data_IF_857061240138
#
_entry.id   IF_857061240138
#
_cell.length_a   1.000
_cell.length_b   1.000
_cell.length_c   1.000
_cell.angle_alpha   90.00
_cell.angle_beta   90.00
_cell.angle_gamma   90.00
#
_symmetry.space_group_name_H-M   'P 1'
#
loop_
_entity.id
_entity.type
_entity.pdbx_description
1 polymer ?
#
# COMPACT_ATOMS: atom_id res chain seq x y z
N UNK A 1 2.73 0.43 14.53
CA UNK A 1 2.47 0.94 13.33
C UNK A 1 2.96 2.62 14.10
N UNK A 2 2.21 3.12 15.18
CA UNK A 2 2.48 4.52 15.55
C UNK A 2 3.99 4.68 15.92
N UNK A 3 4.07 4.31 16.78
CA UNK A 3 5.88 4.16 17.31
C UNK A 3 7.02 4.37 16.53
N UNK A 4 6.75 3.34 15.23
CA UNK A 4 7.95 2.97 14.42
C UNK A 4 7.75 4.45 13.49
N UNK A 5 6.58 4.60 13.05
CA UNK A 5 6.76 6.28 11.89
C UNK A 5 7.21 7.30 13.07
N UNK A 6 6.86 7.39 13.75
CA UNK A 6 7.11 8.50 14.81
C UNK A 6 9.13 8.79 14.44
N UNK A 7 8.97 7.62 14.82
CA UNK A 7 10.57 7.33 15.03
C UNK A 7 11.24 7.74 13.50
N UNK A 8 10.64 7.20 12.89
CA UNK A 8 11.31 7.16 11.42
C UNK A 8 11.19 8.83 11.15
N UNK A 9 9.74 9.25 10.98
CA UNK A 9 9.47 10.48 10.94
C UNK A 9 10.91 11.53 11.68
N UNK A 10 11.08 11.78 13.09
CA UNK A 10 12.16 12.11 13.73
C UNK A 10 13.41 12.53 13.05
N UNK A 11 13.56 10.97 12.93
CA UNK A 11 15.04 10.56 12.18
C UNK A 11 15.36 11.16 10.86
N UNK A 12 14.47 11.20 10.01
CA UNK A 12 14.38 11.75 8.64
C UNK A 12 14.24 12.99 8.01
N UNK A 13 13.19 13.56 9.39
CA UNK A 13 13.10 15.06 9.54
C UNK A 13 14.60 15.72 9.47
N UNK A 14 15.20 15.45 11.24
CA UNK A 14 16.77 15.37 11.39
C UNK A 14 17.79 14.86 10.31
N UNK A 15 17.65 14.12 9.54
CA UNK A 15 18.40 14.30 8.34
C UNK A 15 18.33 15.05 7.10
N UNK A 16 17.07 15.58 6.41
CA UNK A 16 17.13 16.37 5.90
C UNK A 16 17.45 17.93 5.95
N UNK A 17 17.23 17.87 7.30
CA UNK A 17 17.17 19.41 8.05
C UNK A 17 19.26 19.37 7.61
N UNK A 18 19.67 18.45 8.12
CA UNK A 18 20.90 18.47 7.99
C UNK A 18 21.64 18.25 6.46
N UNK A 19 20.77 17.65 5.44
CA UNK A 19 21.26 17.90 4.15
C UNK A 19 21.41 19.11 3.70
N UNK A 20 19.86 19.95 3.97
CA UNK A 20 19.64 21.72 3.69
C UNK A 20 20.85 22.12 4.39
N UNK A 21 20.83 21.90 5.34
CA UNK A 21 22.40 22.52 5.82
C UNK A 21 23.39 22.92 5.56
N UNK A 22 24.13 21.95 4.38
CA UNK A 22 25.35 21.54 3.70
C UNK A 22 26.14 20.42 4.53
N UNK A 23 25.49 20.02 5.48
CA UNK A 23 26.55 19.23 6.64
C UNK A 23 26.50 17.66 6.02
N UNK A 24 25.47 17.71 5.58
CA UNK A 24 25.70 15.83 4.56
C UNK A 24 25.52 16.32 2.96
N UNK A 25 26.81 15.56 2.66
CA UNK A 25 26.98 16.15 0.79
C UNK A 25 25.52 15.36 0.39
N UNK A 26 24.56 15.54 -0.50
CA UNK A 26 23.47 15.01 -1.54
C UNK A 26 24.57 14.34 -2.45
N UNK A 27 24.04 13.02 -2.52
CA UNK A 27 24.68 12.20 -3.48
C UNK A 27 23.74 12.79 -4.88
N UNK A 28 24.65 13.23 -5.91
CA UNK A 28 23.46 13.80 -7.09
C UNK A 28 23.34 12.34 -8.64
N UNK A 29 21.74 12.15 -8.35
CA UNK A 29 21.43 10.88 -9.09
C UNK A 29 21.31 11.49 -10.21
N UNK A 30 21.42 10.45 -11.32
CA UNK A 30 20.37 10.81 -12.94
C UNK A 30 19.30 11.09 -12.83
N UNK A 31 18.65 11.68 -13.65
CA UNK A 31 17.41 12.02 -14.22
C UNK A 31 16.49 10.91 -15.07
N UNK A 32 17.21 9.92 -14.88
CA UNK A 32 16.53 8.46 -15.16
C UNK A 32 15.30 8.36 -14.32
N UNK A 33 14.34 7.86 -15.11
CA UNK A 33 12.94 7.02 -14.60
C UNK A 33 13.16 5.86 -14.87
N UNK A 34 11.87 4.96 -13.59
CA UNK A 34 12.10 4.09 -13.88
C UNK A 34 10.45 3.28 -13.48
N UNK A 35 10.02 2.24 -14.08
CA UNK A 35 8.80 1.74 -14.00
C UNK A 35 8.76 0.88 -12.78
N UNK A 36 7.69 1.68 -12.25
CA UNK A 36 7.33 1.24 -10.63
C UNK A 36 6.14 0.85 -10.98
N UNK A 37 4.88 1.26 -11.44
CA UNK A 37 3.72 0.38 -11.91
C UNK A 37 3.37 0.43 -13.44
N UNK A 38 2.62 -0.25 -13.48
CA UNK A 38 2.42 -0.69 -15.08
C UNK A 38 1.05 -0.02 -14.83
N UNK A 39 0.19 0.28 -15.96
CA UNK A 39 -1.20 0.86 -16.32
C UNK A 39 -2.24 -0.22 -15.86
N UNK A 40 -2.14 -1.39 -16.02
CA UNK A 40 -2.89 -2.40 -15.00
C UNK A 40 -2.59 -2.36 -13.81
N UNK A 41 -1.44 -2.06 -13.34
CA UNK A 41 -0.97 -2.02 -11.47
C UNK A 41 -1.94 -0.33 -11.28
N UNK A 42 -1.67 0.51 -11.95
CA UNK A 42 -2.24 1.49 -11.76
C UNK A 42 -3.85 1.66 -11.47
N UNK A 43 -4.42 0.84 -12.48
CA UNK A 43 -6.30 0.76 -12.54
C UNK A 43 -6.46 0.23 -11.52
N UNK A 44 -5.80 -0.87 -11.50
CA UNK A 44 -5.91 -1.71 -9.28
C UNK A 44 -5.99 -1.11 -8.46
N UNK A 45 -5.05 -0.12 -8.39
CA UNK A 45 -4.60 0.26 -7.05
C UNK A 45 -5.61 1.38 -7.28
N UNK A 46 -5.97 2.43 -8.00
CA UNK A 46 -7.14 3.25 -8.04
C UNK A 46 -8.51 2.58 -7.68
N UNK A 47 -9.13 1.56 -8.20
CA UNK A 47 -10.08 1.16 -7.99
C UNK A 47 -10.36 0.35 -6.79
N UNK A 48 -9.31 -0.38 -6.52
CA UNK A 48 -9.00 -0.51 -4.76
C UNK A 48 -8.80 0.37 -3.93
N UNK A 49 -8.04 1.20 -3.88
CA UNK A 49 -8.51 2.71 -3.05
C UNK A 49 -9.64 3.53 -3.01
N UNK A 50 -10.19 3.61 -4.04
CA UNK A 50 -11.63 4.72 -4.71
C UNK A 50 -12.86 3.27 -3.75
N UNK A 51 -13.00 2.28 -3.94
CA UNK A 51 -13.89 1.47 -3.52
C UNK A 51 -13.34 1.69 -1.68
N UNK A 52 -12.34 0.92 -1.40
CA UNK A 52 -11.81 1.64 -0.37
C UNK A 52 -12.40 2.88 0.82
N UNK A 53 -11.99 3.88 -0.16
CA UNK A 53 -12.87 5.18 0.90
C UNK A 53 -13.91 5.21 0.46
N UNK A 54 -15.13 4.61 0.06
CA UNK A 54 -16.36 4.66 -0.32
C UNK A 54 -17.00 3.68 0.85
N UNK A 55 -15.99 2.78 0.89
CA UNK A 55 -16.86 1.68 1.77
C UNK A 55 -16.04 2.33 3.09
N UNK A 56 -15.21 2.61 3.66
CA UNK A 56 -15.04 3.14 4.75
C UNK A 56 -15.72 4.13 5.48
N UNK A 57 -16.06 5.03 4.42
CA UNK A 57 -17.28 6.07 4.37
C UNK A 57 -18.33 5.80 4.71
N UNK A 58 -19.62 4.82 3.75
CA UNK A 58 -20.59 4.32 4.09
C UNK A 58 -20.75 3.31 5.33
N UNK A 59 -19.66 2.23 5.39
CA UNK A 59 -19.89 1.70 6.47
C UNK A 59 -20.14 2.54 7.52
N UNK A 60 -19.25 3.81 8.08
CA UNK A 60 -19.30 3.99 9.28
C UNK A 60 -20.26 4.87 9.32
N UNK A 61 -21.15 5.16 7.94
CA UNK A 61 -22.28 6.25 7.98
C UNK A 61 -23.29 5.09 8.57
N UNK A 62 -23.11 3.58 8.13
CA UNK A 62 -24.11 2.80 8.86
C UNK A 62 -24.18 2.06 10.25
N UNK A 63 -22.94 2.13 10.63
CA UNK A 63 -22.83 2.15 12.18
C UNK A 63 -22.95 3.21 13.28
N UNK A 64 -22.80 4.20 12.70
CA UNK A 64 -22.93 5.68 13.40
C UNK A 64 -23.90 6.46 12.76
N UNK A 65 -25.11 5.97 12.65
CA UNK A 65 -26.28 7.10 11.97
C UNK A 65 -26.50 8.20 12.67
N UNK A 66 -26.31 8.06 14.01
CA UNK A 66 -26.58 9.62 14.56
C UNK A 66 -25.40 9.97 14.58
N UNK A 67 -24.38 9.87 14.19
CA UNK A 67 -22.97 10.47 14.81
C UNK A 67 -23.03 12.44 14.33
N UNK A 68 -22.50 13.30 14.71
CA UNK A 68 -22.80 14.41 14.12
C UNK A 68 -22.53 14.68 12.65
N UNK A 69 -21.22 13.80 12.06
CA UNK A 69 -20.97 14.31 11.11
C UNK A 69 -21.90 13.45 10.02
N UNK A 70 -22.34 12.76 10.31
CA UNK A 70 -23.76 11.78 9.18
C UNK A 70 -24.49 12.66 9.50
N UNK A 71 -25.42 13.33 10.30
CA UNK A 71 -25.96 14.50 10.69
C UNK A 71 -25.71 15.66 9.64
N UNK A 72 -24.78 16.22 9.54
CA UNK A 72 -24.21 17.23 9.18
C UNK A 72 -24.19 17.04 7.21
N UNK A 73 -23.78 15.67 6.93
CA UNK A 73 -24.01 15.18 5.38
C UNK A 73 -25.48 14.89 5.39
N UNK A 74 -26.64 14.27 6.05
CA UNK A 74 -27.76 13.90 5.89
C UNK A 74 -28.37 15.82 5.56
N UNK A 75 -28.51 16.22 6.60
CA UNK A 75 -28.70 17.63 6.06
C UNK A 75 -28.60 18.49 5.04
N UNK A 76 -27.12 18.14 4.35
CA UNK A 76 -26.98 18.68 2.94
C UNK A 76 -27.06 17.78 1.91
N UNK A 77 -26.95 16.65 2.38
CA UNK A 77 -27.25 15.64 1.07
C UNK A 77 -27.90 14.21 1.43
N UNK A 78 -29.94 14.11 1.59
CA UNK A 78 -29.98 13.72 2.13
C UNK A 78 -30.02 12.35 1.45
N UNK A 79 -30.17 12.33 0.04
CA UNK A 79 -30.35 10.60 -0.53
C UNK A 79 -28.88 10.06 -0.08
N UNK A 80 -27.78 10.59 0.01
CA UNK A 80 -26.12 9.81 0.06
C UNK A 80 -26.50 8.82 1.60
N UNK A 81 -27.24 9.67 2.32
CA UNK A 81 -27.52 8.74 3.65
C UNK A 81 -28.69 7.61 3.32
N UNK A 82 -29.52 7.84 2.39
CA UNK A 82 -30.52 6.78 2.18
C UNK A 82 -30.18 5.54 1.74
N UNK A 83 -29.74 6.54 0.80
CA UNK A 83 -28.74 4.97 -0.11
C UNK A 83 -27.53 4.82 0.10
N UNK A 84 -26.77 5.32 1.09
CA UNK A 84 -25.38 4.65 2.13
C UNK A 84 -25.09 2.84 1.92
N UNK A 85 -26.02 1.95 2.23
CA UNK A 85 -26.26 0.94 2.08
C UNK A 85 -25.92 0.58 0.80
N UNK A 86 -26.95 0.56 -0.27
CA UNK A 86 -26.58 0.58 -1.66
C UNK A 86 -25.40 1.40 -2.11
N UNK A 87 -24.84 2.32 -2.17
CA UNK A 87 -23.38 2.68 -2.71
C UNK A 87 -22.45 1.30 -1.89
N UNK A 88 -22.42 1.42 -0.42
CA UNK A 88 -21.68 0.17 0.07
C UNK A 88 -20.88 -1.19 -0.19
N UNK A 89 -22.66 -1.40 -0.82
CA UNK A 89 -22.40 -2.61 -1.69
C UNK A 89 -21.96 -2.60 -3.12
N UNK A 90 -22.31 -1.58 -3.89
CA UNK A 90 -21.60 -1.68 -4.98
C UNK A 90 -20.35 -1.03 -4.68
N UNK A 91 -19.36 -0.89 -3.89
CA UNK A 91 -18.02 -0.46 -3.78
C UNK A 91 -17.64 -1.76 -3.21
N UNK A 92 -18.38 -2.52 -2.29
CA UNK A 92 -17.86 -4.32 -2.38
C UNK A 92 -17.82 -4.96 -3.31
N UNK A 93 -18.67 -4.78 -4.15
CA UNK A 93 -18.45 -5.85 -5.57
C UNK A 93 -17.83 -5.20 -6.25
N UNK A 94 -17.52 -3.75 -6.32
CA UNK A 94 -15.86 -3.49 -7.32
C UNK A 94 -14.51 -3.58 -6.98
N UNK A 95 -14.59 -3.83 -5.28
CA UNK A 95 -13.66 -3.97 -4.82
C UNK A 95 -13.48 -5.96 -4.91
N UNK A 96 -14.44 -6.85 -4.79
CA UNK A 96 -14.16 -8.18 -5.11
C UNK A 96 -13.69 -7.92 -6.66
N UNK A 97 -14.33 -7.29 -7.46
CA UNK A 97 -14.11 -7.76 -9.00
C UNK A 97 -12.47 -7.19 -9.27
N UNK A 98 -12.06 -6.02 -8.91
CA UNK A 98 -10.51 -5.85 -8.57
C UNK A 98 -9.45 -6.52 -7.87
N UNK A 99 -10.16 -7.33 -6.57
CA UNK A 99 -9.03 -8.70 -6.21
C UNK A 99 -9.23 -9.69 -6.72
N UNK A 100 -10.13 -10.01 -7.35
CA UNK A 100 -10.11 -11.57 -8.48
C UNK A 100 -9.67 -10.97 -9.73
N UNK A 101 -9.52 -9.87 -10.27
CA UNK A 101 -8.57 -9.58 -11.28
C UNK A 101 -6.79 -9.62 -10.96
N UNK A 102 -7.20 -8.66 -9.99
CA UNK A 102 -5.32 -9.35 -8.69
C UNK A 102 -5.16 -10.51 -8.72
N UNK A 103 -5.99 -11.69 -8.36
CA UNK A 103 -5.46 -13.12 -8.16
C UNK A 103 -5.12 -13.54 -9.78
N UNK A 104 -6.14 -13.30 -10.80
CA UNK A 104 -5.56 -13.13 -12.28
C UNK A 104 -4.42 -12.91 -12.56
N UNK A 105 -3.99 -11.74 -12.60
CA UNK A 105 -3.14 -10.86 -13.06
C UNK A 105 -1.65 -11.58 -12.05
N UNK A 106 -1.45 -12.14 -10.89
CA UNK A 106 -0.58 -12.26 -10.18
C UNK A 106 -0.25 -13.76 -11.05
N UNK A 107 -1.02 -14.69 -11.19
CA UNK A 107 -1.40 -15.83 -11.27
C UNK A 107 -1.12 -15.85 -13.13
N UNK A 108 -1.74 -15.61 -13.84
CA UNK A 108 -1.42 -15.78 -15.06
C UNK A 108 -0.49 -14.65 -16.12
N UNK A 109 -0.15 -13.45 -15.41
CA UNK A 109 0.95 -12.86 -16.25
C UNK A 109 2.41 -12.55 -15.75
N UNK A 110 3.47 -12.72 -16.26
CA UNK A 110 4.49 -12.82 -16.40
C UNK A 110 5.00 -11.80 -14.96
N UNK A 111 4.66 -10.55 -15.62
CA UNK A 111 5.51 -9.41 -14.78
C UNK A 111 4.22 -9.59 -12.95
N UNK A 112 3.11 -10.27 -13.35
CA UNK A 112 2.95 -10.42 -11.93
C UNK A 112 3.10 -11.50 -11.21
N UNK A 113 3.80 -12.46 -11.74
CA UNK A 113 4.22 -13.52 -11.37
C UNK A 113 5.66 -13.03 -10.83
N UNK A 114 6.31 -12.48 -11.11
CA UNK A 114 7.32 -11.57 -10.68
C UNK A 114 7.12 -10.37 -9.50
N UNK A 115 5.87 -9.82 -9.40
CA UNK A 115 5.34 -9.06 -8.70
C UNK A 115 5.16 -9.88 -6.84
N UNK A 116 3.99 -10.71 -7.56
CA UNK A 116 4.38 -11.59 -6.19
C UNK A 116 5.44 -12.62 -5.39
N UNK A 117 6.18 -12.72 -6.21
CA UNK A 117 6.94 -13.37 -5.84
C UNK A 117 8.41 -12.48 -4.72
N UNK A 118 8.61 -11.18 -5.36
CA UNK A 118 9.10 -9.89 -4.57
C UNK A 118 8.42 -9.79 -3.35
N UNK A 119 7.39 -9.83 -3.19
CA UNK A 119 6.39 -9.52 -2.35
C UNK A 119 6.04 -10.49 -1.05
N UNK A 120 6.56 -11.51 -1.17
CA UNK A 120 6.99 -12.95 -0.36
C UNK A 120 7.74 -12.40 0.86
N UNK A 121 6.79 -12.94 1.99
CA UNK A 121 8.20 -12.71 3.44
C UNK A 121 9.85 -13.01 2.89
N UNK A 122 10.27 -12.43 3.36
CA UNK A 122 11.58 -13.21 3.51
C UNK A 122 12.21 -13.23 4.88
N UNK A 123 12.97 -13.85 5.70
CA UNK A 123 14.28 -13.70 6.63
C UNK A 123 14.76 -12.17 6.48
N UNK A 124 14.93 -12.28 5.81
CA UNK A 124 15.58 -10.64 5.55
C UNK A 124 14.63 -9.48 5.57
N UNK A 125 13.60 -9.15 5.58
CA UNK A 125 12.20 -8.34 5.78
C UNK A 125 12.43 -8.31 7.45
N UNK A 126 12.76 -9.61 8.06
CA UNK A 126 12.64 -9.55 9.43
C UNK A 126 14.38 -8.63 9.94
N UNK A 127 15.11 -8.98 9.54
CA UNK A 127 16.39 -8.47 9.93
C UNK A 127 16.39 -7.05 9.39
N UNK A 128 15.81 -6.91 8.40
CA UNK A 128 15.62 -5.22 8.10
C UNK A 128 15.03 -4.30 8.40
N UNK A 129 13.83 -4.90 9.03
CA UNK A 129 13.03 -4.15 10.19
C UNK A 129 13.47 -4.32 11.71
N UNK A 130 14.14 -4.66 12.19
CA UNK A 130 15.38 -4.61 13.24
C UNK A 130 16.35 -3.24 13.05
N UNK A 131 16.76 -3.81 11.49
CA UNK A 131 17.96 -2.83 11.48
C UNK A 131 17.32 -1.49 11.20
N UNK A 132 16.43 -1.42 10.79
CA UNK A 132 15.28 0.18 10.69
C UNK A 132 14.96 0.84 11.62
N UNK A 133 14.82 0.29 12.54
CA UNK A 133 14.67 0.27 14.21
C UNK A 133 15.68 0.80 14.65
N UNK A 134 16.65 0.28 14.88
CA UNK A 134 17.75 0.39 15.02
C UNK A 134 18.60 1.66 14.97
N UNK A 135 18.24 2.23 13.72
CA UNK A 135 19.11 3.02 12.87
C UNK A 135 18.16 4.62 13.27
N UNK A 136 16.90 4.58 13.44
CA UNK A 136 15.50 5.20 14.14
C UNK A 136 15.60 5.84 15.61
N UNK A 137 16.38 4.73 16.52
CA UNK A 137 16.68 4.83 17.92
C UNK A 137 17.83 5.46 17.87
N UNK A 138 18.76 5.51 16.76
CA UNK A 138 20.24 6.10 16.96
C UNK A 138 21.38 4.36 17.34
N UNK A 139 20.86 3.57 17.51
CA UNK A 139 21.89 2.55 17.79
C UNK A 139 22.51 2.02 16.60
N UNK A 140 22.03 2.26 15.16
CA UNK A 140 22.90 2.67 14.15
C UNK A 140 23.22 3.75 13.71
N UNK A 141 24.30 3.47 12.68
CA UNK A 141 24.60 4.52 12.07
C UNK A 141 24.40 4.42 10.32
N UNK A 142 23.75 2.91 10.43
CA UNK A 142 24.42 2.65 8.61
C UNK A 142 22.39 2.46 8.88
N UNK A 143 21.93 2.63 8.06
CA UNK A 143 20.70 2.24 7.26
C UNK A 143 20.81 0.62 6.44
N UNK A 144 19.72 -0.10 6.45
CA UNK A 144 19.41 -1.35 5.94
C UNK A 144 19.22 -0.94 4.46
N UNK A 145 19.96 -1.42 3.30
CA UNK A 145 19.39 -1.43 1.95
C UNK A 145 18.41 -2.36 1.57
N UNK A 146 17.61 -1.53 1.60
CA UNK A 146 15.79 -2.19 0.95
C UNK A 146 15.72 -2.27 -0.52
N UNK A 147 14.93 -3.68 -0.34
CA UNK A 147 15.25 -4.32 -1.95
C UNK A 147 13.31 -3.71 -2.49
N UNK A 148 13.00 -3.89 -3.61
CA UNK A 148 12.01 -3.87 -4.91
C UNK A 148 10.73 -3.34 -3.71
N UNK A 149 10.78 -3.94 -3.23
CA UNK A 149 9.49 -3.84 -1.72
C UNK A 149 10.29 -4.03 -0.67
N UNK A 150 10.18 -3.32 0.34
CA UNK A 150 10.59 -2.82 1.99
C UNK A 150 9.36 -3.91 2.80
N UNK A 151 9.71 -4.63 3.84
CA UNK A 151 9.12 -5.01 5.02
C UNK A 151 7.83 -4.38 5.26
N UNK A 152 8.02 -3.23 4.74
CA UNK A 152 6.49 -1.98 5.20
C UNK A 152 5.43 -2.58 4.21
N UNK A 153 6.13 -2.65 2.81
CA UNK A 153 5.24 -2.64 1.46
C UNK A 153 4.74 -4.21 1.67
N UNK A 154 5.44 -4.79 1.87
CA UNK A 154 4.78 -6.75 2.11
C UNK A 154 3.48 -6.57 3.36
N UNK A 155 3.75 -6.32 4.49
CA UNK A 155 3.43 -6.36 5.62
C UNK A 155 2.32 -5.30 5.03
N UNK A 156 1.85 -4.24 4.50
CA UNK A 156 0.50 -3.70 3.65
C UNK A 156 0.19 -4.75 2.82
N UNK A 157 0.64 -5.31 1.88
CA UNK A 157 0.22 -6.14 0.81
C UNK A 157 -0.85 -7.64 1.63
N UNK A 158 -0.12 -7.63 1.96
CA UNK A 158 -0.12 -9.39 3.14
C UNK A 158 -1.71 -9.20 4.01
N UNK A 159 -1.41 -7.78 4.68
CA UNK A 159 -2.84 -7.30 5.60
C UNK A 159 -4.48 -7.02 4.45
N UNK A 160 -3.37 -6.60 3.58
CA UNK A 160 -4.56 -5.97 2.73
C UNK A 160 -5.40 -7.34 2.15
N UNK A 161 -4.65 -8.14 1.46
CA UNK A 161 -4.83 -9.36 1.19
C UNK A 161 -5.63 -10.56 2.00
N UNK A 162 -5.36 -10.31 3.51
CA UNK A 162 -5.64 -10.90 4.53
C UNK A 162 -7.67 -10.36 5.21
N UNK A 163 -7.15 -8.94 4.74
CA UNK A 163 -8.02 -8.18 5.29
C UNK A 163 -9.83 -7.94 3.93
N UNK A 164 -9.03 -8.11 2.79
CA UNK A 164 -10.17 -8.05 2.06
C UNK A 164 -11.25 -9.27 1.44
N UNK A 165 -10.34 -10.71 2.06
CA UNK A 165 -10.91 -11.92 2.15
C UNK A 165 -12.31 -12.00 3.55
N UNK A 166 -11.49 -11.48 4.69
CA UNK A 166 -12.49 -11.52 6.39
C UNK A 166 -13.67 -10.44 5.79
N UNK A 167 -13.04 -9.17 4.96
CA UNK A 167 -14.12 -8.40 5.10
C UNK A 167 -15.16 -8.85 3.63
N UNK A 168 -14.58 -9.35 3.05
CA UNK A 168 -15.64 -10.08 1.88
C UNK A 168 -16.55 -10.94 2.09
N UNK A 169 -16.25 -12.04 2.90
CA UNK A 169 -16.73 -13.29 3.24
C UNK A 169 -17.68 -12.67 4.41
N UNK A 170 -17.24 -11.50 5.25
CA UNK A 170 -18.19 -11.25 6.08
C UNK A 170 -19.36 -10.42 5.70
N UNK A 171 -19.07 -10.06 4.87
CA UNK A 171 -20.24 -8.66 4.18
C UNK A 171 -20.88 -9.52 3.50
N UNK A 172 -20.29 -10.51 2.93
CA UNK A 172 -21.50 -11.52 1.93
C UNK A 172 -22.74 -12.26 2.89
N UNK A 173 -21.99 -12.77 3.33
CA UNK A 173 -22.70 -13.59 4.81
C UNK A 173 -23.62 -12.65 5.40
N UNK A 174 -23.30 -11.24 5.95
CA UNK A 174 -24.40 -10.82 6.58
C UNK A 174 -25.37 -10.18 4.97
N UNK A 175 -25.43 -9.76 4.10
CA UNK A 175 -25.69 -9.54 2.92
C UNK A 175 -26.86 -10.64 2.47
N UNK A 176 -26.38 -11.68 2.16
CA UNK A 176 -27.26 -12.92 1.39
C UNK A 176 -28.14 -13.77 2.99
N UNK A 177 -27.79 -13.15 4.06
CA UNK A 177 -28.47 -14.04 5.73
C UNK A 177 -30.19 -13.72 5.49
N UNK A 178 -30.56 -12.83 4.76
CA UNK A 178 -32.00 -12.46 5.20
C UNK A 178 -32.53 -13.24 4.06
N UNK A 179 -31.97 -13.56 2.42
CA UNK A 179 -32.39 -14.76 1.80
C UNK A 179 -32.14 -15.97 1.94
N UNK A 180 -31.40 -16.01 2.99
CA UNK A 180 -31.04 -17.65 3.06
C UNK A 180 -31.64 -17.44 4.63
N UNK A 181 -32.30 -16.88 5.90
CA UNK A 181 -33.21 -17.67 6.93
C UNK A 181 -33.14 -19.04 7.11
N UNK A 182 -32.43 -19.52 8.08
CA UNK A 182 -32.68 -21.36 8.34
C UNK A 182 -31.52 -21.72 7.81
N UNK A 183 -30.46 -21.62 7.20
CA UNK A 183 -29.21 -22.03 6.65
C UNK A 183 -27.86 -21.48 7.64
N UNK A 184 -28.60 -20.37 7.69
CA UNK A 184 -27.32 -19.49 9.32
C UNK A 184 -28.30 -19.17 10.56
N UNK A 185 -28.02 -19.01 11.69
CA UNK A 185 -28.21 -18.77 12.87
C UNK A 185 -28.33 -16.81 12.83
N UNK A 186 -28.85 -16.88 13.89
CA UNK A 186 -28.63 -14.95 14.28
C UNK A 186 -27.09 -15.10 14.60
N UNK A 187 -26.49 -16.27 15.41
CA UNK A 187 -25.37 -15.93 15.95
C UNK A 187 -24.04 -16.01 14.84
N UNK A 188 -24.57 -16.56 14.01
CA UNK A 188 -23.55 -16.46 12.81
C UNK A 188 -23.54 -15.34 12.43
N UNK A 189 -24.29 -14.47 12.18
CA UNK A 189 -24.46 -13.00 11.71
C UNK A 189 -23.93 -12.08 12.61
N UNK A 190 -24.07 -11.87 13.84
CA UNK A 190 -23.64 -11.38 15.32
C UNK A 190 -22.19 -11.47 14.97
N UNK A 191 -22.08 -12.93 14.74
CA UNK A 191 -20.41 -13.14 15.03
C UNK A 191 -19.81 -12.36 13.93
N UNK A 192 -20.23 -12.10 12.70
CA UNK A 192 -19.66 -11.78 11.22
C UNK A 192 -19.91 -10.65 11.16
N UNK A 193 -20.89 -9.69 11.88
CA UNK A 193 -21.23 -8.34 11.89
C UNK A 193 -20.13 -7.53 13.01
N UNK A 194 -19.52 -8.54 14.06
CA UNK A 194 -18.16 -7.99 14.61
C UNK A 194 -17.52 -7.75 13.97
N UNK A 195 -16.98 -9.21 13.53
CA UNK A 195 -15.41 -9.41 12.99
C UNK A 195 -15.44 -8.36 11.94
N UNK A 196 -16.18 -8.09 11.19
CA UNK A 196 -16.51 -6.84 10.26
C UNK A 196 -16.14 -5.91 10.29
N UNK A 197 -16.58 -5.44 11.68
CA UNK A 197 -16.63 -4.11 12.52
C UNK A 197 -15.39 -3.75 12.80
N UNK A 198 -14.75 -4.49 13.17
CA UNK A 198 -13.23 -4.45 13.74
C UNK A 198 -12.66 -4.22 12.64
N UNK A 199 -12.65 -5.46 11.55
CA UNK A 199 -11.47 -5.36 10.66
C UNK A 199 -11.78 -4.33 10.16
N UNK A 200 -12.71 -3.68 9.63
CA UNK A 200 -13.19 -2.72 9.57
C UNK A 200 -12.09 -0.97 9.94
N UNK A 201 -12.09 -1.71 11.28
CA UNK A 201 -11.30 -0.42 11.90
C UNK A 201 -9.75 -0.48 11.79
N UNK A 202 -9.71 -2.08 12.08
CA UNK A 202 -8.02 -2.44 12.24
C UNK A 202 -7.62 -1.30 10.37
N UNK A 203 -8.12 -1.76 9.41
CA UNK A 203 -7.69 -1.33 7.99
C UNK A 203 -7.82 0.20 7.74
N UNK A 204 -9.15 0.56 8.16
CA UNK A 204 -8.65 2.40 8.77
C UNK A 204 -7.81 2.78 9.06
N UNK A 205 -7.08 2.19 10.32
CA UNK A 205 -6.34 2.65 10.89
C UNK A 205 -5.03 2.19 10.48
N UNK A 206 -4.79 1.05 9.79
CA UNK A 206 -3.72 0.71 8.80
C UNK A 206 -3.15 2.04 7.73
N UNK A 207 -4.64 1.81 7.16
CA UNK A 207 -4.13 3.17 5.70
C UNK A 207 -4.03 4.22 6.37
N UNK A 208 -4.97 5.04 7.24
CA UNK A 208 -4.48 6.22 7.81
C UNK A 208 -3.32 6.23 8.49
N UNK A 209 -2.41 5.42 9.57
CA UNK A 209 -1.71 5.88 10.32
C UNK A 209 -0.15 5.34 9.64
N UNK A 210 -0.35 4.24 8.75
CA UNK A 210 0.77 3.47 8.06
C UNK A 210 0.87 4.00 6.83
N UNK A 211 -0.17 3.19 6.06
CA UNK A 211 0.23 3.56 4.34
C UNK A 211 -0.04 5.30 3.67
N UNK A 212 -0.54 5.68 4.71
CA UNK A 212 -0.69 7.22 4.04
C UNK A 212 0.81 8.24 5.01
N UNK A 213 1.10 7.49 6.23
CA UNK A 213 2.59 8.19 6.36
C UNK A 213 3.83 7.53 5.36
N UNK A 214 3.33 6.03 4.41
CA UNK A 214 4.56 6.21 3.88
C UNK A 214 4.87 6.89 2.63
N UNK A 215 3.29 7.04 2.42
CA UNK A 215 3.17 7.53 1.08
C UNK A 215 2.87 8.70 0.98
N UNK A 216 2.55 10.16 1.69
CA UNK A 216 2.20 11.05 2.21
C UNK A 216 3.22 11.59 2.86
N UNK A 217 3.45 11.43 3.99
CA UNK A 217 4.05 12.05 5.05
C UNK A 217 5.64 12.12 5.40
N UNK A 218 6.24 10.76 4.65
CA UNK A 218 7.19 10.53 4.74
C UNK A 218 8.65 11.73 4.20
N UNK A 219 9.18 12.28 5.40
CA UNK A 219 10.17 13.23 4.29
C UNK A 219 10.68 12.81 2.95
N UNK A 220 11.63 11.93 2.87
CA UNK A 220 11.99 10.93 2.05
C UNK A 220 11.39 11.74 0.34
N UNK A 221 10.18 11.02 0.50
CA UNK A 221 9.28 11.62 -0.59
C UNK A 221 8.34 12.58 -0.55
N UNK A 222 7.73 13.82 0.70
CA UNK A 222 7.25 14.23 0.61
C UNK A 222 7.21 15.30 -0.84
N UNK A 223 5.69 15.89 -0.92
CA UNK A 223 4.75 16.01 -0.52
C UNK A 223 3.59 14.83 -0.79
N UNK A 224 4.37 13.87 -1.98
CA UNK A 224 3.38 12.23 -2.00
C UNK A 224 4.41 11.78 -3.22
N UNK A 225 4.22 10.43 -2.89
CA UNK A 225 4.17 9.57 -4.09
C UNK A 225 3.55 9.65 -4.90
N UNK A 226 4.12 9.68 -5.96
CA UNK A 226 3.33 9.95 -7.54
C UNK A 226 3.54 8.78 -8.26
N UNK A 227 3.73 7.47 -7.76
CA UNK A 227 4.03 6.24 -9.15
C UNK A 227 2.67 5.41 -8.90
N UNK A 228 1.57 5.72 -7.86
CA UNK A 228 0.73 4.85 -7.95
C UNK A 228 -0.09 6.14 -9.35
N UNK A 229 0.16 7.18 -9.87
CA UNK A 229 -0.38 7.79 -10.86
C UNK A 229 -0.02 8.01 -12.11
N UNK A 230 1.68 8.36 -12.31
CA UNK A 230 2.76 8.14 -13.21
C UNK A 230 2.85 6.87 -13.64
N UNK A 231 3.52 6.24 -12.73
CA UNK A 231 3.70 4.96 -12.75
C UNK A 231 5.59 4.58 -13.07
N UNK A 232 5.84 5.90 -12.27
CA UNK A 232 7.17 6.20 -12.43
C UNK A 232 7.61 6.45 -11.13
N UNK A 233 9.05 6.16 -10.90
CA UNK A 233 9.91 6.99 -9.67
C UNK A 233 10.73 7.26 -10.21
N UNK A 234 11.56 8.02 -9.52
CA UNK A 234 12.91 9.03 -10.05
C UNK A 234 14.51 8.37 -9.63
N UNK A 235 15.65 8.56 -10.28
CA UNK A 235 16.52 7.79 -9.37
C UNK A 235 17.06 7.99 -8.16
N UNK A 236 16.76 8.90 -7.76
CA UNK A 236 16.68 9.47 -6.30
C UNK A 236 15.86 9.07 -5.11
N UNK A 237 14.90 9.11 -5.37
CA UNK A 237 13.26 8.12 -5.00
C UNK A 237 14.16 6.57 -5.11
N UNK A 238 14.67 5.88 -5.74
CA UNK A 238 15.12 4.47 -5.98
C UNK A 238 16.29 4.18 -5.60
N UNK A 239 17.44 5.38 -5.19
CA UNK A 239 18.53 5.25 -4.39
C UNK A 239 17.81 5.09 -2.83
N UNK A 240 17.05 6.56 -2.31
CA UNK A 240 16.81 6.31 -1.34
C UNK A 240 15.67 5.16 -0.23
N UNK A 241 14.59 4.61 -1.38
CA UNK A 241 13.79 3.53 -1.02
C UNK A 241 14.41 2.45 -1.34
N UNK A 242 14.71 2.26 -2.70
CA UNK A 242 15.22 1.17 -3.41
C UNK A 242 16.40 0.12 -3.82
N UNK A 243 17.41 1.19 -2.61
CA UNK A 243 18.95 0.64 -3.42
C UNK A 243 19.01 -0.51 -4.18
N UNK A 244 18.91 -1.97 -3.13
CA UNK A 244 19.25 -2.84 -3.90
C UNK A 244 18.71 -3.15 -5.26
N UNK A 245 17.18 -3.09 -5.89
CA UNK A 245 16.66 -2.72 -6.54
C UNK A 245 17.59 -2.13 -7.88
N UNK A 246 17.79 -0.75 -7.68
CA UNK A 246 18.26 -0.05 -8.82
C UNK A 246 19.74 -0.42 -8.77
N UNK A 247 20.91 -1.07 -7.86
CA UNK A 247 21.96 -1.76 -8.42
C UNK A 247 21.60 -2.79 -8.95
N UNK A 248 20.66 -3.87 -9.12
CA UNK A 248 20.43 -4.93 -9.83
C UNK A 248 20.46 -4.51 -11.28
N UNK A 249 19.11 -2.97 -11.29
CA UNK A 249 18.85 -2.80 -12.56
C UNK A 249 19.74 -2.21 -13.35
N UNK A 250 20.98 -1.09 -12.70
CA UNK A 250 22.02 -0.75 -13.11
C UNK A 250 23.56 -1.93 -13.62
N UNK A 251 23.22 -3.10 -13.01
CA UNK A 251 24.27 -4.29 -12.99
C UNK A 251 23.85 -4.30 -14.47
N UNK A 252 22.59 -4.64 -14.30
CA UNK A 252 22.14 -5.25 -15.65
C UNK A 252 22.12 -4.78 -17.37
N UNK A 253 21.79 -3.59 -17.05
CA UNK A 253 22.15 -2.42 -18.08
C UNK A 253 23.35 -2.30 -18.21
N UNK A 254 24.24 -2.27 -17.50
CA UNK A 254 25.93 -2.45 -18.27
C UNK A 254 26.36 -4.17 -18.82
N UNK A 255 25.57 -4.83 -17.97
CA UNK A 255 25.79 -6.63 -18.70
C UNK A 255 25.29 -6.24 -20.25
N UNK A 256 23.86 -6.27 -20.76
CA UNK A 256 23.78 -5.85 -22.03
C UNK A 256 24.39 -4.52 -23.06
N UNK A 257 24.83 -3.71 -22.21
CA UNK A 257 25.67 -2.72 -22.92
C UNK A 257 27.18 -3.33 -23.31
N UNK A 258 27.85 -4.34 -23.08
CA UNK A 258 28.76 -5.09 -23.30
C UNK A 258 28.76 -6.30 -24.08
N UNK A 259 27.34 -6.41 -24.01
CA UNK A 259 27.01 -7.87 -25.21
C UNK A 259 26.61 -7.42 -26.30
N UNK A 260 26.37 -6.29 -26.48
CA UNK A 260 25.73 -4.96 -27.55
C UNK A 260 26.87 -4.20 -28.21
N UNK A 261 28.11 -4.32 -27.37
CA UNK A 261 29.18 -3.61 -28.33
C UNK A 261 29.93 -5.12 -29.12
N UNK A 262 29.91 -5.00 -30.33
CA UNK A 262 30.79 -5.88 -31.09
C UNK A 262 32.32 -5.21 -30.69
N UNK A 263 32.59 -7.17 -30.29
CA UNK A 263 34.26 -6.83 -30.26
C UNK A 263 34.64 -5.98 -31.24
N UNK A 264 35.23 -4.97 -31.10
CA UNK A 264 36.65 -4.61 -31.99
C UNK A 264 37.75 -5.60 -32.05
N UNK A 265 37.42 -6.47 -33.29
CA UNK A 265 38.62 -7.65 -33.13
C UNK A 265 39.50 -7.13 -33.66
N UNK A 266 40.81 -7.23 -33.51
CA UNK A 266 42.09 -6.21 -33.82
C UNK A 266 42.21 -6.78 -35.31
N UNK A 267 42.23 -5.73 -36.59
CA UNK A 267 43.73 -6.40 -37.30
C UNK A 267 44.60 -5.24 -37.92
#
# INVERSE_FOLDING_TARGET
MFIHNFLDLIKKSKIRKLKQLGHIKEEKHGHSLYLRMTVSERIQHATMAISFMILVLTGFMLRYPESWWVSHIRDFWTDVVEYRSWIHRIAAVAMILVSLYHIYYISFTTRGRELVKDLFPTLKDFTDAIGVAKFNLGLSKVKPKLDRFSYVEKAEYWALVWGTIVMSFTGLLMWIYIDFVGAFTKLDWDIARTIHFYEAWLAFLAIVIWHFYFVIFNPDIYPMSLAWFKGTITEEEMAEEHPLELERIKKKLAEDRMKSEPGSDED
#
